data_IF_582849699128
#
_entry.id   IF_582849699128
#
_cell.length_a   1.000
_cell.length_b   1.000
_cell.length_c   1.000
_cell.angle_alpha   90.00
_cell.angle_beta   90.00
_cell.angle_gamma   90.00
#
_symmetry.space_group_name_H-M   'P 1'
#
loop_
_entity.id
_entity.type
_entity.pdbx_description
1 polymer ?
#
# COMPACT_ATOMS: atom_id res chain seq x y z
N UNK A 1 -21.45 14.06 4.12
CA UNK A 1 -21.20 14.46 5.98
C UNK A 1 -20.56 13.29 6.36
N UNK A 2 -20.68 12.22 5.89
CA UNK A 2 -20.28 10.65 6.62
C UNK A 2 -18.42 11.17 5.96
N UNK A 3 -18.50 11.08 4.63
CA UNK A 3 -16.95 11.33 4.12
C UNK A 3 -16.09 12.49 4.73
N UNK A 4 -16.68 13.42 5.72
CA UNK A 4 -15.77 14.82 6.10
C UNK A 4 -15.78 14.50 7.54
N UNK A 5 -16.60 13.21 8.00
CA UNK A 5 -16.14 12.72 9.23
C UNK A 5 -15.18 11.71 9.41
N UNK A 6 -14.98 11.10 8.11
CA UNK A 6 -13.92 9.83 7.88
C UNK A 6 -12.76 11.28 7.84
N UNK A 7 -12.87 11.59 6.98
CA UNK A 7 -11.42 12.25 6.57
C UNK A 7 -10.89 12.86 7.82
N UNK A 8 -11.73 13.60 8.90
CA UNK A 8 -11.39 14.36 10.20
C UNK A 8 -11.10 13.09 11.10
N UNK A 9 -11.76 12.27 10.87
CA UNK A 9 -11.29 11.30 11.67
C UNK A 9 -9.81 10.44 11.14
N UNK A 10 -9.50 10.05 10.32
CA UNK A 10 -8.24 9.66 9.75
C UNK A 10 -7.32 11.04 9.81
N UNK A 11 -7.40 12.66 9.64
CA UNK A 11 -6.64 13.60 10.03
C UNK A 11 -6.24 13.11 11.53
N UNK A 12 -7.31 13.59 12.38
CA UNK A 12 -7.28 13.07 14.01
C UNK A 12 -6.19 12.13 14.43
N UNK A 13 -6.85 10.95 13.93
CA UNK A 13 -5.60 9.53 14.22
C UNK A 13 -4.02 9.76 13.63
N UNK A 14 -4.12 10.64 12.14
CA UNK A 14 -2.54 10.71 11.60
C UNK A 14 -1.81 11.75 12.64
N UNK A 15 -2.70 12.90 13.09
CA UNK A 15 -2.19 13.80 14.02
C UNK A 15 -1.65 13.18 15.29
N UNK A 16 -2.50 12.48 16.00
CA UNK A 16 -2.13 11.23 16.94
C UNK A 16 -1.15 10.33 17.06
N UNK A 17 -1.39 9.69 15.80
CA UNK A 17 0.11 8.85 15.59
C UNK A 17 1.80 9.71 15.44
N UNK A 18 1.58 10.73 14.80
CA UNK A 18 2.91 11.80 14.96
C UNK A 18 3.24 12.04 16.03
N UNK A 19 2.35 12.26 16.97
CA UNK A 19 2.62 12.69 18.35
C UNK A 19 3.22 11.39 19.42
N UNK A 20 2.89 9.93 18.87
CA UNK A 20 3.55 9.09 19.42
C UNK A 20 4.21 8.31 18.90
N UNK A 21 4.96 8.68 17.84
CA UNK A 21 5.94 8.17 16.99
C UNK A 21 5.81 6.64 16.35
N UNK A 22 4.22 6.40 16.23
CA UNK A 22 3.56 5.29 15.87
C UNK A 22 3.48 5.32 14.38
N UNK A 23 3.30 4.34 13.54
CA UNK A 23 3.14 4.09 11.77
C UNK A 23 1.88 4.39 11.64
N UNK A 24 1.26 6.07 11.21
CA UNK A 24 0.03 5.98 10.94
C UNK A 24 -1.01 4.73 9.85
N UNK A 25 -0.08 4.49 8.85
CA UNK A 25 -1.16 3.61 8.26
C UNK A 25 -1.85 2.33 8.99
N UNK A 26 -0.65 1.46 9.79
CA UNK A 26 -0.97 0.56 10.95
C UNK A 26 -2.24 0.74 11.88
N UNK A 27 -2.33 1.95 12.34
CA UNK A 27 -3.42 2.55 13.09
C UNK A 27 -4.12 3.12 12.32
N UNK A 28 -3.99 3.39 11.10
CA UNK A 28 -5.75 3.41 10.20
C UNK A 28 -6.36 2.28 10.29
N UNK A 29 -5.45 0.98 9.86
CA UNK A 29 -5.90 0.25 9.42
C UNK A 29 -6.64 -0.54 10.54
N UNK A 30 -5.91 -0.71 11.92
CA UNK A 30 -6.78 -1.08 12.95
C UNK A 30 -8.19 -0.32 13.14
N UNK A 31 -7.92 1.25 13.18
CA UNK A 31 -9.10 1.57 13.31
C UNK A 31 -10.35 1.68 12.38
N UNK A 32 -9.85 1.40 11.21
CA UNK A 32 -10.57 1.25 9.88
C UNK A 32 -11.67 -0.07 10.05
N UNK A 33 -10.85 -1.27 10.71
CA UNK A 33 -11.23 -2.77 11.11
C UNK A 33 -12.56 -2.42 11.93
N UNK A 34 -12.09 -1.45 13.47
CA UNK A 34 -13.05 -1.20 14.28
C UNK A 34 -13.73 -0.48 13.86
N UNK A 35 -13.78 0.22 13.17
CA UNK A 35 -15.36 1.02 12.18
C UNK A 35 -15.88 0.36 11.15
N UNK A 36 -15.45 -0.39 10.49
CA UNK A 36 -16.26 -1.47 9.80
C UNK A 36 -17.01 -2.05 10.45
N UNK A 37 -17.29 -2.20 12.35
CA UNK A 37 -18.14 -3.06 13.15
C UNK A 37 -19.48 -2.30 13.32
N UNK A 38 -19.24 -1.05 12.86
CA UNK A 38 -20.49 0.11 13.34
C UNK A 38 -21.51 -0.24 12.56
N UNK A 39 -22.73 -0.22 13.19
CA UNK A 39 -23.79 -0.46 12.18
C UNK A 39 -24.10 1.06 12.04
N UNK A 40 -24.20 1.66 10.41
CA UNK A 40 -24.39 2.79 9.62
C UNK A 40 -23.25 3.41 8.80
N UNK A 41 -22.12 2.40 8.62
CA UNK A 41 -20.95 2.79 7.81
C UNK A 41 -21.22 1.82 5.97
N UNK A 42 -21.87 1.16 6.12
CA UNK A 42 -22.31 0.29 5.36
C UNK A 42 -22.40 1.04 4.40
N UNK A 43 -21.90 1.19 2.63
CA UNK A 43 -22.07 1.42 1.44
C UNK A 43 -21.16 2.97 1.27
N UNK A 44 -19.70 2.95 1.93
CA UNK A 44 -19.21 3.73 1.54
C UNK A 44 -17.75 3.10 0.19
N UNK A 45 -18.48 2.76 -0.62
CA UNK A 45 -17.82 2.45 -2.08
C UNK A 45 -17.21 3.56 -2.65
N UNK A 46 -15.78 3.93 -2.71
CA UNK A 46 -14.86 4.64 -2.97
C UNK A 46 -14.58 4.23 -4.70
N UNK A 47 -14.40 4.74 -5.30
CA UNK A 47 -14.30 4.30 -6.63
C UNK A 47 -12.78 4.03 -6.68
N UNK A 48 -11.94 2.34 -7.05
CA UNK A 48 -10.79 2.40 -6.97
C UNK A 48 -9.79 3.35 -7.62
N UNK A 49 -9.90 3.65 -8.85
CA UNK A 49 -9.63 4.70 -9.56
C UNK A 49 -9.20 5.88 -8.96
N UNK A 50 -9.85 6.51 -8.56
CA UNK A 50 -9.55 7.50 -7.79
C UNK A 50 -8.92 7.66 -6.35
N UNK A 51 -8.73 6.45 -5.73
CA UNK A 51 -7.57 6.07 -4.84
C UNK A 51 -6.50 5.96 -5.05
N UNK A 52 -6.43 5.19 -6.33
CA UNK A 52 -4.98 5.09 -7.18
C UNK A 52 -4.48 6.27 -7.67
N UNK A 53 -5.15 6.88 -8.63
CA UNK A 53 -4.76 7.87 -9.10
C UNK A 53 -4.09 9.38 -7.63
N UNK A 54 -5.56 9.69 -6.85
CA UNK A 54 -4.75 10.92 -5.87
C UNK A 54 -4.24 10.15 -4.98
N UNK A 55 -3.93 8.84 -4.95
CA UNK A 55 -2.83 8.47 -3.08
C UNK A 55 -1.52 8.60 -3.96
N UNK A 56 -1.41 7.29 -5.05
CA UNK A 56 -0.14 7.24 -5.67
C UNK A 56 0.40 7.72 -6.70
N UNK A 57 -0.35 9.05 -7.59
CA UNK A 57 0.45 9.46 -8.01
C UNK A 57 1.37 10.51 -7.67
N UNK A 58 0.78 11.58 -6.46
CA UNK A 58 1.77 12.02 -5.52
C UNK A 58 2.81 11.52 -4.77
N UNK A 59 2.41 10.38 -4.29
CA UNK A 59 3.54 9.26 -3.59
C UNK A 59 4.87 8.73 -4.61
N UNK A 60 4.56 8.91 -5.95
CA UNK A 60 5.15 8.68 -6.71
C UNK A 60 6.11 9.97 -7.20
N UNK A 61 5.45 10.89 -7.33
CA UNK A 61 6.03 11.99 -7.70
C UNK A 61 6.86 12.28 -6.68
N UNK A 62 6.57 12.46 -5.39
CA UNK A 62 7.31 12.58 -3.72
C UNK A 62 8.39 11.58 -4.64
N UNK A 63 8.35 10.12 -4.34
CA UNK A 63 9.50 9.76 -4.08
C UNK A 63 10.19 9.85 -5.58
N UNK A 64 9.92 10.05 -6.33
CA UNK A 64 10.96 10.42 -7.50
C UNK A 64 11.81 11.80 -7.62
N UNK A 65 10.92 12.92 -6.62
CA UNK A 65 11.85 14.31 -6.75
C UNK A 65 13.32 13.80 -4.96
N UNK A 66 12.93 13.00 -4.64
CA UNK A 66 14.17 12.60 -3.56
C UNK A 66 15.12 11.64 -4.25
N UNK A 67 14.64 11.05 -5.46
CA UNK A 67 15.75 10.45 -6.02
C UNK A 67 16.86 10.81 -7.12
N UNK A 68 17.60 10.87 -6.77
CA UNK A 68 19.33 11.63 -7.17
C UNK A 68 19.71 10.94 -8.84
N UNK A 69 19.48 11.41 -9.73
CA UNK A 69 20.18 10.84 -10.86
C UNK A 69 21.55 10.55 -10.78
N UNK A 70 22.36 11.61 -10.57
CA UNK A 70 24.01 11.00 -10.01
C UNK A 70 23.60 9.89 -9.44
N UNK A 71 23.20 9.71 -8.12
CA UNK A 71 23.19 8.53 -7.22
C UNK A 71 22.76 6.84 -7.54
N UNK A 72 21.89 7.19 -8.88
CA UNK A 72 21.45 6.36 -9.67
C UNK A 72 22.50 6.06 -10.16
N UNK A 73 23.46 6.75 -11.51
CA UNK A 73 23.89 6.46 -12.15
C UNK A 73 25.29 6.13 -11.63
N UNK A 74 26.04 6.50 -10.59
CA UNK A 74 26.75 5.57 -9.83
C UNK A 74 26.44 3.77 -9.64
N UNK A 75 25.18 3.91 -9.35
CA UNK A 75 25.00 2.53 -8.21
C UNK A 75 23.64 2.05 -9.06
N UNK A 76 24.34 1.67 -10.31
CA UNK A 76 22.83 1.10 -11.66
C UNK A 76 22.90 -0.15 -11.18
N UNK A 77 24.32 -1.13 -10.94
CA UNK A 77 24.09 -2.33 -10.83
C UNK A 77 23.11 -3.13 -9.65
N UNK A 78 23.71 -2.51 -8.49
CA UNK A 78 22.94 -2.75 -7.44
C UNK A 78 21.49 -2.23 -7.00
N UNK A 79 21.31 -0.70 -7.56
CA UNK A 79 19.77 -0.70 -7.93
C UNK A 79 19.14 -1.45 -8.90
N UNK A 80 19.48 -1.45 -9.82
CA UNK A 80 18.92 -2.94 -10.83
C UNK A 80 18.53 -4.08 -10.31
N UNK A 81 19.32 -4.76 -9.50
CA UNK A 81 19.03 -5.50 -8.25
C UNK A 81 17.32 -5.67 -7.67
N UNK A 82 17.87 -4.48 -6.92
CA UNK A 82 16.72 -4.58 -5.72
C UNK A 82 15.87 -3.53 -6.21
N UNK A 83 15.69 -3.09 -7.41
CA UNK A 83 14.40 -2.43 -7.98
C UNK A 83 13.75 -3.31 -8.81
N UNK A 84 14.33 -4.47 -9.82
CA UNK A 84 13.85 -5.35 -10.39
C UNK A 84 13.83 -6.91 -9.85
N UNK A 85 15.11 -7.14 -9.74
CA UNK A 85 15.29 -8.20 -9.45
C UNK A 85 14.81 -8.90 -7.73
N UNK A 86 14.70 -8.07 -6.80
CA UNK A 86 14.11 -8.28 -5.09
C UNK A 86 12.64 -8.29 -5.66
N UNK A 87 12.03 -7.49 -6.15
CA UNK A 87 10.63 -7.52 -6.36
C UNK A 87 10.18 -8.63 -7.11
N UNK A 88 10.87 -9.60 -8.32
CA UNK A 88 10.65 -10.21 -8.78
C UNK A 88 10.70 -11.29 -8.11
N UNK A 89 12.14 -11.62 -7.21
CA UNK A 89 12.10 -13.14 -6.36
C UNK A 89 10.55 -12.85 -5.52
N UNK A 90 10.48 -11.56 -5.27
CA UNK A 90 9.21 -11.47 -3.50
C UNK A 90 8.23 -11.77 -4.53
N UNK A 91 7.72 -11.38 -5.70
CA UNK A 91 6.24 -11.93 -6.62
C UNK A 91 6.41 -13.09 -6.30
N UNK A 92 7.37 -13.98 -7.07
CA UNK A 92 7.41 -15.27 -7.58
C UNK A 92 7.29 -16.29 -5.82
N UNK A 93 7.74 -15.81 -4.81
CA UNK A 93 7.90 -16.06 -3.85
C UNK A 93 6.78 -16.15 -3.26
N UNK A 94 6.20 -15.06 -2.87
CA UNK A 94 5.02 -14.78 -2.13
C UNK A 94 3.99 -15.51 -2.86
N UNK A 95 3.75 -15.29 -4.15
CA UNK A 95 2.79 -15.83 -5.48
C UNK A 95 2.83 -17.83 -5.21
N UNK A 96 3.93 -17.94 -5.21
CA UNK A 96 3.87 -19.61 -5.22
C UNK A 96 3.75 -20.21 -3.52
N UNK A 97 3.74 -19.06 -2.53
CA UNK A 97 3.33 -19.81 -0.99
C UNK A 97 1.82 -19.52 -1.46
N UNK A 98 1.51 -18.42 -1.75
CA UNK A 98 0.08 -18.44 -2.08
C UNK A 98 -0.76 -18.80 -2.54
N UNK A 99 -0.47 -19.46 -3.93
CA UNK A 99 -0.67 -20.51 -4.56
C UNK A 99 -0.79 -22.54 -4.13
N UNK A 100 0.31 -22.54 -3.26
CA UNK A 100 0.40 -23.60 -2.18
C UNK A 100 -0.70 -23.86 -1.29
N UNK A 101 -0.83 -22.84 -0.43
CA UNK A 101 -1.39 -22.29 0.93
C UNK A 101 -2.76 -22.27 0.41
N UNK A 102 -3.19 -21.74 -0.57
CA UNK A 102 -5.00 -21.40 -1.16
C UNK A 102 -5.04 -22.40 -2.67
N UNK A 103 -5.88 -23.88 -2.68
CA UNK A 103 -5.58 -24.64 -3.66
C UNK A 103 -6.73 -23.65 -4.56
N UNK A 104 -7.77 -22.94 -4.49
CA UNK A 104 -8.58 -22.56 -5.16
C UNK A 104 -7.89 -21.23 -6.22
N UNK A 105 -7.24 -20.45 -5.61
CA UNK A 105 -6.08 -20.03 -6.42
C UNK A 105 -5.46 -20.53 -7.87
N UNK A 106 -5.80 -19.69 -8.99
CA UNK A 106 -5.29 -20.02 -10.07
C UNK A 106 -3.73 -19.40 -9.79
N UNK A 107 -3.06 -19.61 -10.53
CA UNK A 107 -1.30 -19.13 -10.63
C UNK A 107 -1.09 -17.68 -10.56
N UNK A 108 -2.19 -17.41 -12.00
CA UNK A 108 -2.18 -15.63 -12.23
C UNK A 108 -2.35 -15.38 -10.74
N UNK A 109 -3.77 -15.36 -10.14
CA UNK A 109 -3.95 -14.71 -9.40
C UNK A 109 -3.29 -14.21 -8.13
N UNK A 110 -2.22 -15.57 -7.50
CA UNK A 110 -1.64 -15.72 -6.82
C UNK A 110 -0.17 -15.29 -6.91
N UNK A 111 -0.04 -14.86 -8.18
CA UNK A 111 1.10 -13.79 -8.59
C UNK A 111 0.75 -12.29 -8.64
N UNK A 112 -0.34 -12.07 -9.13
CA UNK A 112 -1.13 -10.78 -8.78
C UNK A 112 -0.87 -10.45 -7.15
N UNK A 113 -1.10 -11.47 -6.32
CA UNK A 113 -1.25 -11.16 -5.21
C UNK A 113 0.30 -10.68 -4.46
N UNK A 114 1.43 -11.72 -5.17
CA UNK A 114 2.91 -11.45 -4.80
C UNK A 114 3.43 -10.46 -5.54
N UNK A 115 2.94 -9.78 -6.57
CA UNK A 115 3.11 -8.59 -6.65
C UNK A 115 2.51 -7.14 -6.54
N UNK A 116 1.37 -7.15 -5.56
CA UNK A 116 1.10 -6.37 -4.48
C UNK A 116 1.90 -6.04 -3.57
N UNK A 117 2.26 -7.35 -2.72
CA UNK A 117 2.82 -7.58 -1.60
C UNK A 117 4.84 -6.98 -1.99
N UNK A 118 5.33 -7.20 -3.03
CA UNK A 118 6.75 -7.21 -3.53
C UNK A 118 6.91 -5.52 -3.81
#
# INVERSE_FOLDING_TARGET
>A
MTLLVLVLGALAITALCRRFDVSAPLVLVVAGIGASLLPGVGGLEIEPDVVLLLVLTPLLYSAALESSYLGIRANRRPIGFLAIGLPAFTTLAVGLVAWWVVPELSLAAALVLGAVVA
#
